data_IF_684703535702
#
_entry.id   IF_684703535702
#
_cell.length_a   1.000
_cell.length_b   1.000
_cell.length_c   1.000
_cell.angle_alpha   90.00
_cell.angle_beta   90.00
_cell.angle_gamma   90.00
#
_symmetry.space_group_name_H-M   'P 1'
#
loop_
_entity.id
_entity.type
_entity.pdbx_description
1 polymer ?
#
# COMPACT_ATOMS: atom_id res chain seq x y z
N UNK A 1 -12.57 -12.75 12.89
CA UNK A 1 -11.69 -12.22 14.07
C UNK A 1 -10.75 -10.87 13.77
N UNK A 2 -10.26 -10.45 14.64
CA UNK A 2 -10.00 -8.65 14.20
C UNK A 2 -8.31 -8.95 14.87
N UNK A 3 -7.50 -9.21 14.09
CA UNK A 3 -5.85 -9.43 14.19
C UNK A 3 -5.39 -8.99 15.16
N UNK A 4 -5.40 -7.33 15.27
CA UNK A 4 -4.87 -6.50 16.40
C UNK A 4 -5.44 -6.82 17.84
N UNK A 5 -6.46 -7.60 17.89
CA UNK A 5 -7.42 -7.67 19.49
C UNK A 5 -6.33 -8.96 19.83
N UNK A 6 -5.73 -10.09 18.78
CA UNK A 6 -5.61 -11.39 19.19
C UNK A 6 -4.72 -11.42 20.42
N UNK A 7 -3.24 -10.44 20.32
CA UNK A 7 -2.64 -10.64 21.88
C UNK A 7 -3.17 -9.93 22.94
N UNK A 8 -4.07 -9.39 23.20
CA UNK A 8 -4.63 -8.59 23.92
C UNK A 8 -5.68 -9.43 24.27
N UNK A 9 -6.58 -10.01 23.88
CA UNK A 9 -7.58 -11.18 24.46
C UNK A 9 -7.05 -12.46 24.64
N UNK A 10 -6.13 -13.06 24.34
CA UNK A 10 -5.19 -14.29 24.20
C UNK A 10 -4.47 -14.06 25.37
N UNK A 11 -3.71 -13.06 25.86
CA UNK A 11 -3.39 -12.56 26.79
C UNK A 11 -3.69 -12.35 28.15
N UNK A 12 -5.05 -11.55 27.66
CA UNK A 12 -6.24 -11.24 28.76
C UNK A 12 -6.88 -13.04 29.42
N UNK A 13 -6.78 -13.80 28.32
CA UNK A 13 -7.81 -15.18 28.67
C UNK A 13 -6.82 -16.18 29.28
N UNK A 14 -5.12 -16.12 28.50
CA UNK A 14 -4.36 -17.13 29.21
C UNK A 14 -4.15 -16.43 30.59
N UNK A 15 -3.77 -15.11 31.12
CA UNK A 15 -4.20 -14.70 32.51
C UNK A 15 -5.08 -15.25 33.31
N UNK A 16 -6.50 -15.01 33.30
CA UNK A 16 -7.33 -15.91 33.99
C UNK A 16 -7.64 -16.92 34.15
N UNK A 17 -6.72 -17.71 33.20
CA UNK A 17 -6.59 -19.00 33.26
C UNK A 17 -5.73 -19.49 34.47
N UNK A 18 -4.79 -18.52 34.02
CA UNK A 18 -3.62 -19.19 35.20
C UNK A 18 -3.63 -18.71 36.85
N UNK A 19 -3.78 -17.55 36.71
CA UNK A 19 -4.41 -16.98 38.03
C UNK A 19 -5.54 -17.27 38.60
N UNK A 20 -6.54 -17.47 38.07
CA UNK A 20 -8.06 -17.54 38.43
C UNK A 20 -8.63 -19.28 38.80
N UNK A 21 -7.94 -20.27 38.01
CA UNK A 21 -8.04 -21.44 37.72
C UNK A 21 -7.09 -22.36 37.86
N UNK A 22 -6.19 -21.69 38.10
CA UNK A 22 -4.52 -22.34 38.71
C UNK A 22 -4.12 -21.86 39.71
N UNK A 23 -4.85 -20.67 40.03
CA UNK A 23 -4.12 -20.46 41.56
C UNK A 23 -3.01 -19.90 41.38
N UNK A 24 -2.00 -19.71 40.02
CA UNK A 24 -0.40 -19.15 39.60
C UNK A 24 -1.05 -17.46 40.52
N UNK A 25 0.46 -17.15 40.98
CA UNK A 25 1.17 -15.82 41.41
C UNK A 25 0.78 -15.03 39.83
N UNK A 26 0.44 -13.67 39.95
CA UNK A 26 0.04 -12.81 38.93
C UNK A 26 1.51 -12.73 38.28
N UNK A 27 2.63 -12.08 39.12
CA UNK A 27 3.82 -11.90 38.26
C UNK A 27 4.60 -13.07 37.62
N UNK A 28 4.19 -14.21 38.34
CA UNK A 28 4.45 -15.70 37.10
C UNK A 28 3.51 -15.95 35.87
N UNK A 29 2.42 -15.59 36.23
CA UNK A 29 1.19 -15.75 34.56
C UNK A 29 1.63 -14.83 33.88
N UNK A 30 1.97 -13.72 33.97
CA UNK A 30 2.00 -12.41 33.15
C UNK A 30 3.13 -12.75 31.76
N UNK A 31 4.14 -13.35 32.24
CA UNK A 31 5.64 -13.82 31.23
C UNK A 31 4.55 -14.52 30.58
N UNK A 32 4.10 -16.03 30.75
CA UNK A 32 3.49 -16.85 30.54
C UNK A 32 2.39 -16.78 28.96
N UNK A 33 1.41 -15.84 29.61
CA UNK A 33 0.55 -14.99 29.33
C UNK A 33 0.98 -14.38 27.85
N UNK A 34 2.13 -13.46 27.92
CA UNK A 34 2.24 -12.80 27.28
C UNK A 34 2.75 -13.63 26.10
N UNK A 35 3.64 -14.41 26.33
CA UNK A 35 4.26 -15.49 25.43
C UNK A 35 3.24 -16.72 24.49
N UNK A 36 2.26 -16.58 25.24
CA UNK A 36 1.63 -17.23 24.79
C UNK A 36 0.05 -16.58 23.50
N UNK A 37 0.18 -15.10 24.23
CA UNK A 37 0.10 -14.08 23.22
C UNK A 37 0.68 -13.77 21.75
N UNK A 38 2.02 -13.97 21.74
CA UNK A 38 2.79 -13.69 20.63
C UNK A 38 2.38 -14.70 19.73
N UNK A 39 2.66 -16.26 20.38
CA UNK A 39 2.56 -17.61 19.57
C UNK A 39 1.38 -16.97 19.03
N UNK A 40 0.10 -16.81 19.58
CA UNK A 40 -1.53 -16.66 18.63
C UNK A 40 -1.47 -15.79 17.69
N UNK A 41 -1.04 -14.80 18.28
CA UNK A 41 -0.47 -13.49 16.93
C UNK A 41 0.22 -13.89 15.91
N UNK A 42 1.23 -15.12 15.99
CA UNK A 42 2.21 -15.34 14.93
C UNK A 42 1.27 -16.43 14.11
N UNK A 43 0.76 -17.19 14.97
CA UNK A 43 -0.09 -18.27 14.09
C UNK A 43 -1.06 -17.77 12.91
N UNK A 44 -2.24 -16.38 13.99
CA UNK A 44 -2.90 -15.85 12.88
C UNK A 44 -2.54 -15.14 12.06
N UNK A 45 -1.52 -14.36 11.95
CA UNK A 45 -0.76 -13.48 10.79
C UNK A 45 -0.11 -14.77 10.28
N UNK A 46 0.18 -16.01 10.13
CA UNK A 46 0.95 -16.90 8.89
C UNK A 46 -0.51 -17.72 8.80
N UNK A 47 -1.71 -18.00 9.25
CA UNK A 47 -3.18 -18.89 8.66
C UNK A 47 -3.39 -17.67 7.84
N UNK A 48 -3.24 -15.99 7.70
CA UNK A 48 -4.15 -15.58 7.50
C UNK A 48 -3.22 -14.85 6.22
N UNK A 49 -2.17 -15.55 5.77
CA UNK A 49 -1.05 -14.81 4.69
C UNK A 49 -0.22 -16.49 4.01
N UNK A 50 -0.36 -17.20 5.05
CA UNK A 50 -0.03 -18.39 4.16
C UNK A 50 1.52 -18.81 4.03
N UNK A 51 2.52 -17.46 4.71
CA UNK A 51 3.86 -17.37 5.36
C UNK A 51 4.38 -18.19 6.49
N UNK A 52 5.46 -18.61 6.49
CA UNK A 52 5.90 -18.91 7.68
C UNK A 52 6.56 -17.80 8.11
N UNK A 53 6.46 -17.13 9.73
CA UNK A 53 7.39 -16.31 10.06
C UNK A 53 8.19 -17.40 10.75
N UNK A 54 9.55 -16.56 10.63
CA UNK A 54 10.88 -17.32 10.98
C UNK A 54 11.22 -16.78 12.23
N UNK A 55 11.42 -15.41 12.34
CA UNK A 55 11.33 -14.61 13.22
C UNK A 55 10.30 -13.62 13.74
N UNK A 56 10.19 -12.79 15.22
CA UNK A 56 9.40 -11.58 15.76
C UNK A 56 9.94 -10.89 16.55
N UNK A 57 9.37 -9.85 16.31
CA UNK A 57 9.99 -8.21 16.88
C UNK A 57 9.11 -7.98 17.40
N UNK A 58 8.88 -7.03 18.78
CA UNK A 58 7.91 -6.33 18.89
C UNK A 58 8.50 -5.18 19.72
N UNK A 59 7.89 -4.00 19.65
CA UNK A 59 8.44 -2.48 19.82
C UNK A 59 7.43 -1.66 20.33
N UNK A 60 7.67 -1.10 21.52
CA UNK A 60 6.43 -0.29 22.07
C UNK A 60 6.93 1.03 21.49
N UNK A 61 5.85 1.88 22.02
CA UNK A 61 5.83 3.70 21.21
C UNK A 61 7.43 4.20 21.62
N UNK A 62 7.84 4.38 22.81
CA UNK A 62 8.55 5.09 23.73
C UNK A 62 9.94 4.27 22.54
N UNK A 63 10.00 2.75 22.31
CA UNK A 63 11.45 2.32 21.69
C UNK A 63 11.42 2.93 20.50
N UNK A 64 10.00 3.01 19.63
CA UNK A 64 10.02 3.67 18.51
C UNK A 64 10.84 4.76 18.40
N UNK A 65 10.28 5.91 19.15
CA UNK A 65 11.16 7.30 19.55
C UNK A 65 12.59 7.57 19.02
N UNK A 66 12.64 6.49 20.24
CA UNK A 66 14.28 6.30 20.89
C UNK A 66 15.07 5.73 19.47
N UNK A 67 14.68 4.34 18.40
CA UNK A 67 14.88 4.24 17.42
C UNK A 67 15.53 5.10 16.29
N UNK A 68 14.36 5.89 16.27
CA UNK A 68 14.19 7.27 15.02
C UNK A 68 14.99 8.16 15.44
N UNK A 69 15.06 8.82 16.69
CA UNK A 69 15.98 9.46 17.46
C UNK A 69 18.03 9.11 17.55
N UNK A 70 18.15 7.86 17.28
CA UNK A 70 19.36 7.07 16.89
C UNK A 70 20.25 7.14 15.62
N UNK A 71 18.89 6.74 14.80
CA UNK A 71 18.96 6.92 12.88
C UNK A 71 19.17 8.43 12.44
N UNK A 72 18.97 9.73 13.68
CA UNK A 72 18.96 11.19 13.19
C UNK A 72 17.81 11.51 13.12
N UNK A 73 16.71 11.03 13.07
CA UNK A 73 15.20 11.25 12.75
C UNK A 73 14.56 10.68 11.45
N UNK A 74 13.72 10.82 10.88
CA UNK A 74 12.91 10.13 9.97
C UNK A 74 12.73 11.18 9.11
N UNK A 75 12.75 10.70 7.20
CA UNK A 75 12.48 11.84 6.25
C UNK A 75 10.53 11.38 6.09
N UNK A 76 10.11 12.48 5.85
CA UNK A 76 8.53 12.23 5.41
C UNK A 76 8.50 13.29 4.44
N UNK A 77 7.36 12.79 3.30
CA UNK A 77 6.85 14.15 2.44
C UNK A 77 4.97 14.06 2.92
N UNK A 78 4.60 14.77 2.69
CA UNK A 78 2.99 15.31 3.15
C UNK A 78 2.68 15.52 1.30
N UNK A 79 1.41 15.43 1.04
CA UNK A 79 0.84 16.54 0.57
C UNK A 79 0.40 17.58 0.26
N UNK A 80 -0.39 17.48 1.55
CA UNK A 80 -1.58 18.60 2.10
C UNK A 80 -0.56 18.36 3.72
N UNK A 81 -0.72 20.10 4.18
CA UNK A 81 -0.99 20.46 5.77
C UNK A 81 -1.61 19.71 6.50
N UNK A 82 -1.35 19.38 7.63
CA UNK A 82 -1.97 18.42 8.58
C UNK A 82 -1.87 19.25 9.91
N UNK A 83 -3.07 19.52 11.04
CA UNK A 83 -3.23 19.60 12.18
C UNK A 83 -4.36 18.88 12.82
N UNK A 84 -3.58 17.94 13.29
CA UNK A 84 -4.34 16.70 14.28
C UNK A 84 -3.88 16.85 15.79
N UNK A 85 -5.07 17.22 16.56
CA UNK A 85 -4.53 17.41 18.11
C UNK A 85 -4.60 16.33 18.81
N UNK A 86 -5.18 15.08 18.15
CA UNK A 86 -5.57 13.85 19.72
C UNK A 86 -4.13 12.99 19.22
N UNK A 87 -3.16 12.91 18.08
CA UNK A 87 -2.30 12.19 17.49
C UNK A 87 -0.98 13.47 18.23
N UNK A 88 -1.20 14.78 17.98
CA UNK A 88 -0.35 16.15 17.88
C UNK A 88 0.82 15.93 17.08
N UNK A 89 -0.17 15.86 15.43
CA UNK A 89 0.65 15.80 14.06
C UNK A 89 0.26 17.11 13.88
N UNK A 90 1.14 18.23 13.69
CA UNK A 90 0.96 19.71 13.54
C UNK A 90 2.79 19.47 12.16
N UNK A 91 2.14 19.53 11.35
CA UNK A 91 3.05 19.12 9.80
C UNK A 91 2.85 20.35 8.95
N UNK A 92 3.95 21.04 8.25
CA UNK A 92 3.46 21.41 6.67
C UNK A 92 3.34 20.38 5.78
N UNK A 93 2.87 20.97 4.70
CA UNK A 93 3.13 20.08 3.23
C UNK A 93 4.49 19.93 2.89
N UNK A 94 4.93 19.31 2.06
CA UNK A 94 6.19 18.61 1.33
C UNK A 94 7.30 18.23 2.16
N UNK A 95 8.50 18.13 1.80
CA UNK A 95 9.38 17.04 2.77
C UNK A 95 9.81 17.48 3.99
N UNK A 96 9.80 16.57 4.66
CA UNK A 96 10.49 17.62 6.33
C UNK A 96 11.45 15.94 7.30
N UNK A 97 11.77 16.33 8.06
CA UNK A 97 12.51 15.63 8.94
C UNK A 97 11.69 15.10 10.40
N UNK A 98 11.69 14.47 10.45
CA UNK A 98 10.80 14.25 12.04
C UNK A 98 11.34 13.65 12.84
N UNK A 99 11.82 14.18 14.15
CA UNK A 99 12.51 13.62 15.38
C UNK A 99 11.41 12.41 15.90
N UNK A 100 11.93 11.43 16.82
CA UNK A 100 11.25 10.28 16.91
C UNK A 100 9.36 10.36 17.60
N UNK A 101 9.80 11.60 18.67
CA UNK A 101 8.35 12.18 19.09
C UNK A 101 7.05 12.91 17.93
N UNK A 102 7.87 13.42 16.78
CA UNK A 102 6.97 13.42 15.98
C UNK A 102 6.57 12.53 14.41
N UNK A 103 7.91 11.39 14.56
CA UNK A 103 7.62 10.18 13.98
C UNK A 103 6.22 9.93 14.63
N UNK A 104 6.11 9.73 15.96
CA UNK A 104 5.25 9.10 16.52
C UNK A 104 4.02 9.86 16.58
N UNK A 105 4.01 11.10 16.35
CA UNK A 105 2.41 11.68 16.51
C UNK A 105 2.33 11.50 15.17
N UNK A 106 3.40 11.32 13.70
CA UNK A 106 2.75 11.66 12.64
C UNK A 106 2.06 9.86 11.95
N UNK A 107 2.63 8.98 12.58
CA UNK A 107 1.70 7.38 12.44
C UNK A 107 0.70 7.24 13.65
N UNK A 108 0.77 7.86 14.06
CA UNK A 108 -0.30 7.98 14.83
C UNK A 108 -1.79 8.33 15.08
N UNK A 109 -1.78 8.98 13.72
CA UNK A 109 -2.98 10.25 13.48
C UNK A 109 -3.99 9.31 12.76
N UNK A 110 -5.14 9.42 13.36
CA UNK A 110 -6.53 8.50 12.66
C UNK A 110 -7.58 9.42 12.17
N UNK A 111 -7.16 10.34 12.57
CA UNK A 111 -8.43 11.24 12.10
C UNK A 111 -7.82 12.44 11.25
N UNK A 112 -8.97 12.88 10.14
CA UNK A 112 -8.99 14.13 9.19
C UNK A 112 -8.07 13.32 7.62
N UNK A 113 -8.14 11.81 8.16
CA UNK A 113 -7.36 10.91 6.52
C UNK A 113 -8.74 10.66 6.11
N UNK A 114 -8.63 11.09 4.46
CA UNK A 114 -9.31 11.12 3.52
C UNK A 114 -9.45 9.64 3.27
N UNK A 115 -8.90 8.36 3.84
CA UNK A 115 -9.32 6.89 3.36
C UNK A 115 -8.81 6.03 4.82
N UNK A 116 -8.87 7.13 5.84
CA UNK A 116 -8.72 6.48 7.37
C UNK A 116 -7.84 5.54 7.96
N UNK A 117 -8.12 4.72 8.07
CA UNK A 117 -6.96 3.40 8.48
C UNK A 117 -5.87 3.23 7.56
N UNK A 118 -6.68 3.70 6.06
CA UNK A 118 -5.79 2.78 4.86
C UNK A 118 -4.24 4.02 4.77
N UNK A 119 -5.04 5.37 4.91
CA UNK A 119 -4.13 6.35 4.83
C UNK A 119 -2.76 6.48 6.04
N UNK A 120 -3.73 5.95 7.64
CA UNK A 120 -2.47 5.15 8.41
C UNK A 120 -1.69 4.93 8.02
N UNK A 121 -2.43 3.34 7.64
CA UNK A 121 -1.26 2.55 7.20
C UNK A 121 -0.37 2.89 6.22
N UNK A 122 -0.47 4.17 5.04
CA UNK A 122 0.32 4.48 3.91
C UNK A 122 1.40 5.15 5.25
N UNK A 123 0.81 5.81 6.09
CA UNK A 123 1.94 6.86 6.60
C UNK A 123 3.25 6.00 7.45
N UNK A 124 2.20 4.85 8.21
CA UNK A 124 3.07 3.56 8.64
C UNK A 124 4.16 3.51 7.93
N UNK A 125 3.92 2.97 6.52
CA UNK A 125 4.84 2.14 5.53
C UNK A 125 5.83 3.53 5.37
N UNK A 126 5.10 4.36 5.37
CA UNK A 126 6.30 5.49 4.55
C UNK A 126 7.79 5.65 5.58
N UNK A 127 7.27 5.69 6.79
CA UNK A 127 8.09 6.17 8.29
C UNK A 127 8.68 4.36 8.01
N UNK A 128 8.18 3.50 7.84
CA UNK A 128 9.33 2.41 7.91
C UNK A 128 10.06 2.04 6.91
N UNK A 129 9.47 2.49 5.47
CA UNK A 129 10.74 2.70 4.50
C UNK A 129 12.00 3.42 4.41
N UNK A 130 11.39 5.06 5.02
CA UNK A 130 12.18 6.07 5.51
C UNK A 130 13.21 5.40 6.40
N UNK A 131 13.09 5.05 7.90
CA UNK A 131 13.20 4.36 8.91
C UNK A 131 14.61 2.78 7.69
N UNK A 132 14.06 2.21 7.25
CA UNK A 132 15.20 0.73 6.09
C UNK A 132 15.97 1.73 5.57
N UNK A 133 15.79 2.53 5.02
CA UNK A 133 16.94 3.28 4.04
C UNK A 133 17.42 3.86 4.73
N UNK A 134 17.16 4.75 5.94
CA UNK A 134 18.57 5.07 7.00
C UNK A 134 19.35 4.43 7.60
N UNK A 135 18.86 3.11 7.62
CA UNK A 135 19.50 1.99 8.08
C UNK A 135 20.55 1.48 7.52
N UNK A 136 20.26 1.35 6.03
CA UNK A 136 20.81 0.91 5.01
C UNK A 136 21.99 1.35 4.15
N UNK A 137 21.63 2.84 4.63
CA UNK A 137 22.01 4.13 3.92
C UNK A 137 23.72 3.74 4.42
N UNK A 138 24.31 4.11 3.12
CA UNK A 138 26.19 4.47 3.61
C UNK A 138 26.42 5.01 4.62
N UNK A 139 26.29 6.25 4.74
CA UNK A 139 26.51 6.95 5.78
C UNK A 139 25.95 6.33 7.26
N UNK A 140 24.62 5.78 7.52
CA UNK A 140 24.51 5.06 8.91
C UNK A 140 25.62 3.61 8.86
N UNK A 141 25.62 2.96 7.96
CA UNK A 141 27.04 1.59 7.94
C UNK A 141 28.29 2.21 8.27
N UNK A 142 28.42 3.00 7.73
CA UNK A 142 30.38 3.58 7.61
C UNK A 142 29.94 4.62 8.84
N UNK A 143 29.34 4.81 10.00
CA UNK A 143 29.04 5.37 11.26
C UNK A 143 29.49 4.49 12.71
N UNK A 144 30.56 4.22 12.67
CA UNK A 144 30.73 3.15 14.12
C UNK A 144 29.56 3.73 15.63
N UNK A 145 29.61 5.42 15.56
CA UNK A 145 29.06 5.89 16.66
C UNK A 145 27.17 5.70 16.48
N UNK A 146 26.71 5.74 15.10
CA UNK A 146 25.32 5.39 14.44
C UNK A 146 25.20 4.49 15.03
N UNK A 147 25.70 3.37 14.22
CA UNK A 147 25.62 1.66 14.85
C UNK A 147 25.92 1.49 16.48
N UNK A 148 26.23 1.72 16.97
CA UNK A 148 26.38 1.68 18.65
C UNK A 148 24.97 2.17 19.18
N UNK A 149 24.64 3.47 18.73
CA UNK A 149 23.40 4.19 19.13
C UNK A 149 21.83 3.75 19.38
N UNK A 150 22.14 2.94 17.62
CA UNK A 150 20.42 1.98 17.04
C UNK A 150 21.05 0.51 18.22
N UNK A 151 22.43 0.01 18.29
CA UNK A 151 22.22 -1.13 18.81
C UNK A 151 21.75 -0.76 20.51
N UNK A 152 22.05 -0.12 20.77
CA UNK A 152 21.76 0.25 22.10
C UNK A 152 20.40 0.66 22.56
N UNK A 153 19.94 1.09 21.35
CA UNK A 153 18.57 1.33 21.38
C UNK A 153 17.89 0.37 21.23
N UNK A 154 18.12 -0.67 20.37
CA UNK A 154 17.19 -1.78 19.71
C UNK A 154 17.06 -3.01 21.18
N UNK A 155 18.50 -2.88 21.76
CA UNK A 155 18.08 -3.75 23.10
C UNK A 155 17.78 -3.04 23.77
N UNK A 156 17.08 -1.86 23.93
CA UNK A 156 16.32 -1.46 25.24
C UNK A 156 15.14 -1.08 24.89
N UNK A 157 14.93 -1.38 23.65
CA UNK A 157 13.50 -0.67 23.11
C UNK A 157 12.57 -1.95 21.97
N UNK A 158 13.24 -3.52 22.30
CA UNK A 158 12.75 -4.10 21.24
C UNK A 158 12.68 -5.42 21.62
N UNK A 159 11.46 -6.19 21.61
CA UNK A 159 11.57 -8.00 22.14
C UNK A 159 11.80 -8.10 21.02
N UNK A 160 12.61 -9.47 21.18
CA UNK A 160 12.63 -10.33 19.66
C UNK A 160 12.69 -12.07 20.36
N UNK A 161 12.68 -12.70 18.97
CA UNK A 161 12.65 -13.76 19.02
C UNK A 161 13.87 -14.58 19.91
N UNK A 162 13.79 -15.79 20.59
CA UNK A 162 15.20 -16.33 20.57
C UNK A 162 15.83 -16.59 19.25
N UNK A 163 17.18 -16.63 19.68
CA UNK A 163 18.27 -16.71 18.56
C UNK A 163 17.84 -16.33 17.08
N UNK A 164 17.45 -15.04 17.09
CA UNK A 164 17.08 -14.19 16.65
C UNK A 164 18.81 -13.25 16.07
N UNK A 165 19.68 -13.27 15.09
CA UNK A 165 20.79 -12.48 15.29
C UNK A 165 20.06 -11.08 14.35
N UNK A 166 19.93 -10.05 15.22
CA UNK A 166 19.48 -8.79 14.33
C UNK A 166 20.67 -8.28 13.62
N UNK A 167 21.73 -8.24 13.58
CA UNK A 167 23.45 -7.87 12.86
C UNK A 167 23.71 -8.99 11.57
N UNK A 168 23.08 -9.71 11.76
CA UNK A 168 23.25 -10.53 10.62
C UNK A 168 21.72 -10.45 9.21
N UNK A 169 21.09 -10.25 10.24
CA UNK A 169 19.41 -9.35 9.60
C UNK A 169 20.12 -8.16 9.12
N UNK A 170 20.81 -6.75 9.59
CA UNK A 170 21.35 -5.73 9.07
C UNK A 170 22.02 -6.01 7.98
N UNK A 171 23.12 -6.83 7.87
CA UNK A 171 23.83 -7.19 6.74
C UNK A 171 23.12 -7.72 5.31
N UNK A 172 21.82 -8.79 5.74
CA UNK A 172 21.14 -9.25 5.07
C UNK A 172 20.30 -7.86 4.32
N UNK A 173 19.86 -7.17 5.06
CA UNK A 173 19.10 -5.84 4.44
C UNK A 173 19.82 -5.07 3.92
N UNK A 174 21.09 -4.92 4.24
CA UNK A 174 22.06 -3.89 2.42
C UNK A 174 22.52 -4.54 1.88
N UNK A 175 22.57 -5.99 1.27
CA UNK A 175 22.39 -6.81 0.39
C UNK A 175 21.13 -6.85 -0.47
N UNK A 176 20.17 -6.71 0.73
CA UNK A 176 18.76 -6.13 -0.63
C UNK A 176 18.55 -4.37 -1.08
N UNK A 177 19.53 -3.44 0.18
CA UNK A 177 18.99 -2.22 0.03
C UNK A 177 19.13 -1.79 -1.50
N UNK A 178 19.70 -2.27 -2.71
CA UNK A 178 19.34 -1.84 -4.15
C UNK A 178 18.21 -2.13 -4.60
N UNK A 179 17.33 -1.06 -3.87
CA UNK A 179 15.75 -0.31 -4.02
C UNK A 179 14.93 -1.92 -3.46
N UNK A 180 15.07 -2.91 -3.22
CA UNK A 180 14.26 -3.83 -2.89
C UNK A 180 13.52 -4.16 -1.93
N UNK A 181 13.15 -3.16 -0.59
CA UNK A 181 12.62 -3.49 -0.04
C UNK A 181 11.12 -2.57 -0.24
N UNK A 182 10.41 -3.40 -0.25
CA UNK A 182 8.71 -3.00 -0.53
C UNK A 182 7.84 -2.98 0.29
N UNK A 183 6.70 -2.34 0.79
CA UNK A 183 6.15 -2.49 1.39
C UNK A 183 4.20 -2.18 1.09
N UNK A 184 3.79 -2.62 1.23
CA UNK A 184 2.17 -2.93 0.77
C UNK A 184 1.09 -3.42 1.61
N UNK A 185 0.34 -2.97 1.29
CA UNK A 185 -1.30 -3.39 2.16
C UNK A 185 -1.93 -4.45 1.32
N UNK A 186 -1.92 -5.56 2.17
CA UNK A 186 -2.93 -6.43 2.04
C UNK A 186 -4.26 -6.12 1.05
N UNK A 187 -5.17 -6.96 -0.01
CA UNK A 187 -6.04 -6.79 -0.60
C UNK A 187 -6.85 -6.73 0.74
N UNK A 188 -8.44 -5.98 0.37
CA UNK A 188 -9.25 -5.57 1.27
C UNK A 188 -10.24 -5.58 0.41
N UNK A 189 -11.50 -6.05 0.98
CA UNK A 189 -13.21 -6.26 0.43
C UNK A 189 -13.31 -5.18 0.85
N UNK A 190 -13.53 -4.13 2.04
CA UNK A 190 -14.13 -3.45 2.68
C UNK A 190 -13.57 -2.63 3.90
N UNK A 191 -13.21 -1.44 3.82
CA UNK A 191 -12.61 -0.69 5.23
C UNK A 191 -13.87 -0.95 6.37
N UNK A 192 -15.07 -0.54 6.24
CA UNK A 192 -16.14 -0.46 7.19
C UNK A 192 -16.69 -1.50 7.41
N UNK A 193 -15.98 -2.67 7.77
CA UNK A 193 -16.90 -3.97 8.19
C UNK A 193 -16.74 -4.19 9.13
N UNK A 194 -17.99 -5.33 10.09
CA UNK A 194 -17.66 -5.62 11.32
C UNK A 194 -17.31 -6.97 11.18
N UNK A 195 -17.07 -7.98 12.44
CA UNK A 195 -16.52 -9.32 13.02
C UNK A 195 -17.88 -9.83 12.65
N UNK A 196 -17.24 -11.06 12.64
CA UNK A 196 -18.82 -12.03 12.40
C UNK A 196 -19.80 -12.18 13.37
N UNK A 197 -19.59 -11.75 14.70
CA UNK A 197 -20.37 -11.50 15.80
C UNK A 197 -20.88 -10.14 16.00
N UNK A 198 -20.83 -9.38 15.08
CA UNK A 198 -21.11 -8.02 14.95
C UNK A 198 -20.81 -7.00 15.82
N UNK A 199 -19.71 -7.53 16.81
CA UNK A 199 -19.39 -6.50 17.76
C UNK A 199 -17.99 -5.29 17.89
N UNK A 200 -17.11 -5.83 16.76
CA UNK A 200 -16.46 -4.94 16.57
C UNK A 200 -16.10 -4.80 14.98
N UNK A 201 -15.69 -3.27 14.51
CA UNK A 201 -15.19 -2.44 13.77
C UNK A 201 -13.98 -3.46 13.51
N UNK A 202 -13.73 -3.94 11.66
CA UNK A 202 -12.60 -4.72 11.35
C UNK A 202 -12.41 -4.34 9.74
N UNK A 203 -11.52 -4.47 9.07
CA UNK A 203 -11.49 -4.65 7.60
C UNK A 203 -11.62 -5.62 7.62
N UNK A 204 -12.34 -5.92 6.35
CA UNK A 204 -12.66 -7.24 5.74
C UNK A 204 -11.91 -7.59 4.53
N UNK A 205 -11.14 -8.73 4.76
CA UNK A 205 -10.33 -9.63 3.49
C UNK A 205 -11.11 -10.98 3.31
N UNK A 206 -10.59 -11.24 1.83
CA UNK A 206 -10.46 -12.61 1.88
C UNK A 206 -9.35 -13.30 1.79
N UNK A 207 -9.26 -14.56 3.07
CA UNK A 207 -7.99 -15.14 3.16
C UNK A 207 -7.07 -15.85 1.63
N UNK A 208 -8.54 -16.16 0.58
CA UNK A 208 -7.55 -17.05 -0.75
C UNK A 208 -7.22 -15.84 -1.02
N UNK A 209 -7.69 -14.55 -1.88
CA UNK A 209 -6.88 -13.53 -2.01
C UNK A 209 -6.50 -13.40 -1.11
N UNK A 210 -5.74 -12.87 -0.15
CA UNK A 210 -4.51 -12.67 0.63
C UNK A 210 -4.01 -13.66 0.26
N UNK A 211 -3.91 -15.13 0.38
CA UNK A 211 -2.96 -15.98 0.19
C UNK A 211 -2.07 -15.94 -1.18
N UNK A 212 -3.48 -15.92 -2.76
CA UNK A 212 -2.76 -15.66 -3.37
C UNK A 212 -1.90 -14.39 -3.91
N UNK A 213 -2.45 -13.21 -3.42
CA UNK A 213 -1.32 -12.32 -3.45
C UNK A 213 -0.04 -12.55 -2.85
N UNK A 214 -0.44 -12.70 -1.75
CA UNK A 214 1.31 -12.64 -0.91
C UNK A 214 2.00 -13.80 -1.57
N UNK A 215 1.46 -14.84 -2.07
CA UNK A 215 2.59 -16.00 -2.90
C UNK A 215 3.02 -14.94 -4.41
N UNK A 216 1.91 -14.26 -4.98
CA UNK A 216 2.05 -13.85 -6.24
C UNK A 216 4.00 -12.83 -5.52
N UNK A 217 3.69 -12.16 -4.81
CA UNK A 217 4.70 -10.84 -4.30
C UNK A 217 5.81 -11.78 -3.68
N UNK A 218 6.08 -13.03 -3.50
CA UNK A 218 6.89 -14.10 -2.91
C UNK A 218 7.64 -14.51 -4.44
N UNK A 219 6.64 -15.02 -5.07
CA UNK A 219 7.41 -15.30 -5.99
C UNK A 219 8.28 -13.80 -7.63
N UNK A 220 7.32 -13.14 -7.45
CA UNK A 220 7.99 -11.89 -7.88
C UNK A 220 9.32 -11.31 -7.33
N UNK A 221 9.54 -11.32 -6.15
CA UNK A 221 10.48 -10.74 -5.51
C UNK A 221 11.50 -12.04 -5.38
N UNK A 222 11.35 -12.87 -5.53
CA UNK A 222 12.54 -13.90 -6.16
C UNK A 222 12.96 -14.06 -7.78
N UNK A 223 12.13 -13.64 -8.45
CA UNK A 223 12.38 -13.11 -9.59
C UNK A 223 13.08 -12.16 -9.93
N UNK A 224 13.12 -11.10 -9.05
CA UNK A 224 14.13 -10.27 -8.72
C UNK A 224 13.08 -8.68 -9.51
N UNK A 225 11.58 -8.66 -9.45
CA UNK A 225 10.65 -7.65 -10.09
C UNK A 225 10.00 -6.99 -9.16
N UNK A 226 11.06 -6.54 -8.25
CA UNK A 226 10.64 -5.71 -7.48
C UNK A 226 10.31 -3.77 -7.97
N UNK A 227 10.63 -3.65 -8.81
CA UNK A 227 10.33 -2.64 -10.11
C UNK A 227 8.71 -2.51 -10.08
N UNK A 228 8.41 -3.71 -10.36
CA UNK A 228 7.62 -4.30 -11.14
C UNK A 228 6.18 -3.69 -10.05
N UNK A 229 6.73 -4.44 -8.97
CA UNK A 229 5.60 -4.44 -7.72
C UNK A 229 5.88 -3.27 -6.94
N UNK A 230 6.84 -2.17 -7.27
CA UNK A 230 6.52 -0.74 -6.96
C UNK A 230 5.98 0.20 -7.39
N UNK A 231 5.71 -0.17 -9.18
CA UNK A 231 5.10 0.01 -10.03
C UNK A 231 3.39 1.35 -9.73
N UNK A 232 3.78 2.47 -9.30
CA UNK A 232 2.61 3.07 -9.12
C UNK A 232 2.12 3.77 -10.34
N UNK A 233 0.62 3.71 -10.47
CA UNK A 233 -0.33 4.03 -11.99
C UNK A 233 0.34 5.81 -11.80
N UNK A 234 0.31 6.85 -11.04
CA UNK A 234 0.22 7.77 -10.59
C UNK A 234 2.02 8.27 -11.69
N UNK A 235 2.86 7.40 -12.15
CA UNK A 235 3.97 7.80 -12.02
C UNK A 235 3.76 7.38 -14.03
N UNK A 236 2.55 7.81 -14.56
CA UNK A 236 2.17 7.22 -16.00
C UNK A 236 1.10 8.58 -16.21
N UNK A 237 1.63 9.26 -17.07
CA UNK A 237 0.67 9.86 -18.03
C UNK A 237 0.21 9.39 -18.96
N UNK A 238 -0.86 9.50 -18.93
CA UNK A 238 -2.29 8.77 -20.08
C UNK A 238 -2.51 9.32 -21.17
N UNK A 239 -2.00 10.15 -22.41
CA UNK A 239 -2.70 10.39 -23.31
C UNK A 239 -3.91 9.36 -24.14
N UNK A 240 -5.13 9.39 -24.23
CA UNK A 240 -5.78 8.97 -25.11
C UNK A 240 -6.78 9.48 -26.32
N UNK A 241 -6.46 8.99 -27.32
CA UNK A 241 -6.61 9.16 -28.42
C UNK A 241 -8.21 8.31 -29.06
N UNK A 242 -9.06 9.44 -29.64
CA UNK A 242 -10.38 8.42 -30.32
C UNK A 242 -10.19 8.27 -31.36
N UNK A 243 -9.86 6.86 -32.65
CA UNK A 243 -10.08 6.58 -33.94
C UNK A 243 -11.27 5.96 -34.06
N UNK A 244 -12.31 6.18 -33.34
CA UNK A 244 -13.64 5.67 -33.68
C UNK A 244 -14.72 6.85 -33.72
N UNK A 245 -15.77 6.87 -34.43
CA UNK A 245 -16.86 7.60 -35.01
C UNK A 245 -17.53 7.79 -33.69
N UNK A 246 -17.29 7.33 -32.22
CA UNK A 246 -17.84 7.16 -30.97
C UNK A 246 -17.64 8.46 -30.00
N UNK A 247 -18.52 9.68 -29.93
CA UNK A 247 -18.14 10.85 -29.27
C UNK A 247 -17.90 10.54 -27.99
N UNK A 248 -17.08 11.21 -27.66
CA UNK A 248 -16.35 10.92 -26.04
C UNK A 248 -15.87 9.88 -24.97
N UNK A 249 -15.78 9.09 -26.25
CA UNK A 249 -15.35 8.04 -25.62
C UNK A 249 -13.64 8.16 -25.23
N UNK A 250 -12.52 8.99 -25.94
CA UNK A 250 -11.33 9.45 -25.23
C UNK A 250 -11.50 9.52 -24.13
N UNK A 251 -12.54 10.89 -23.56
CA UNK A 251 -12.89 11.32 -22.28
C UNK A 251 -13.28 10.07 -21.02
N UNK A 252 -14.28 9.38 -21.85
CA UNK A 252 -14.76 8.24 -20.82
C UNK A 252 -13.65 7.20 -20.25
N UNK A 253 -12.83 6.74 -21.57
CA UNK A 253 -11.40 5.98 -21.07
C UNK A 253 -10.74 6.50 -20.02
N UNK A 254 -10.18 8.03 -20.64
CA UNK A 254 -9.34 8.85 -19.60
C UNK A 254 -9.84 8.68 -18.24
N UNK A 255 -11.01 8.77 -18.14
CA UNK A 255 -11.87 9.01 -16.79
C UNK A 255 -11.54 7.45 -15.86
N UNK A 256 -11.70 6.18 -16.84
CA UNK A 256 -11.80 4.88 -15.78
C UNK A 256 -10.10 4.65 -15.53
N UNK A 257 -9.47 5.13 -16.64
CA UNK A 257 -8.26 5.14 -16.07
C UNK A 257 -7.53 6.22 -14.62
N UNK A 258 -8.08 7.44 -14.94
CA UNK A 258 -7.70 8.30 -13.77
C UNK A 258 -8.30 7.56 -12.73
N UNK A 259 -9.66 6.89 -12.56
CA UNK A 259 -10.30 6.24 -11.02
C UNK A 259 -8.91 5.23 -11.10
N UNK A 260 -8.26 4.79 -11.63
CA UNK A 260 -7.35 3.54 -11.26
C UNK A 260 -5.90 4.62 -10.83
N UNK A 261 -5.95 5.82 -10.95
CA UNK A 261 -4.86 6.81 -10.26
C UNK A 261 -3.58 6.90 -11.30
N UNK A 262 -3.90 6.62 -12.78
CA UNK A 262 -3.20 7.44 -13.57
C UNK A 262 -3.07 8.82 -13.82
N UNK A 263 -2.40 9.68 -14.18
CA UNK A 263 -1.72 10.45 -14.54
C UNK A 263 -3.05 11.10 -15.63
N UNK A 264 -3.78 12.43 -15.83
CA UNK A 264 -4.60 12.14 -17.05
C UNK A 264 -3.84 12.98 -18.02
N UNK A 265 -3.67 12.73 -19.23
CA UNK A 265 -3.01 13.25 -20.20
C UNK A 265 -3.59 14.35 -21.37
N UNK A 266 -3.36 14.12 -22.59
CA UNK A 266 -4.21 14.79 -23.58
C UNK A 266 -5.28 13.70 -23.61
N UNK A 267 -6.51 14.18 -24.30
CA UNK A 267 -7.92 13.14 -25.06
C UNK A 267 -7.95 14.32 -25.88
N UNK A 268 -8.43 13.86 -27.63
CA UNK A 268 -8.70 14.01 -28.57
C UNK A 268 -8.77 13.10 -29.45
N UNK A 269 -9.29 13.19 -30.45
CA UNK A 269 -9.05 12.85 -31.74
C UNK A 269 -8.09 12.17 -32.67
N UNK A 270 -8.16 11.04 -33.34
CA UNK A 270 -6.68 10.66 -33.95
C UNK A 270 -6.83 11.51 -35.40
N UNK A 271 -5.59 11.99 -35.66
CA UNK A 271 -5.16 12.43 -36.97
C UNK A 271 -4.97 11.55 -37.92
N UNK A 272 -6.01 11.41 -39.01
CA UNK A 272 -5.71 10.54 -40.32
C UNK A 272 -6.36 9.52 -39.89
N UNK A 273 -5.93 8.33 -40.76
CA UNK A 273 -6.22 6.98 -40.79
C UNK A 273 -6.22 6.07 -39.45
N UNK A 274 -7.45 5.81 -39.00
CA UNK A 274 -7.08 5.38 -37.30
C UNK A 274 -6.30 3.48 -37.84
N UNK A 275 -5.60 3.29 -36.40
CA UNK A 275 -4.85 1.58 -36.50
C UNK A 275 -6.22 0.61 -37.09
N UNK A 276 -6.25 -0.31 -37.52
CA UNK A 276 -6.82 -1.48 -37.45
C UNK A 276 -7.19 -2.10 -36.21
N UNK A 277 -6.44 -1.89 -34.99
CA UNK A 277 -6.59 -1.98 -33.58
C UNK A 277 -6.12 -1.56 -32.66
N UNK A 278 -7.22 -1.39 -31.47
CA UNK A 278 -6.80 -0.35 -30.63
C UNK A 278 -5.58 -0.99 -29.59
N UNK A 279 -4.95 0.12 -29.45
CA UNK A 279 -3.56 -0.19 -29.08
C UNK A 279 -3.13 0.93 -28.00
N UNK A 280 -1.83 0.38 -27.00
CA UNK A 280 -0.97 1.35 -26.28
C UNK A 280 -0.14 1.74 -26.64
N UNK A 281 0.67 2.50 -26.91
CA UNK A 281 2.22 3.12 -27.36
C UNK A 281 2.49 3.64 -25.88
N UNK A 282 4.23 3.13 -26.32
CA UNK A 282 5.02 3.18 -25.29
C UNK A 282 6.73 3.73 -25.81
N UNK A 283 7.62 4.41 -25.14
CA UNK A 283 8.78 4.29 -25.53
C UNK A 283 8.99 3.45 -25.98
N UNK A 284 9.24 1.95 -25.21
CA UNK A 284 9.59 0.99 -25.12
C UNK A 284 8.63 -0.01 -24.76
N UNK A 285 8.53 -1.34 -25.31
CA UNK A 285 7.09 -2.53 -25.18
C UNK A 285 6.67 -2.97 -23.51
N UNK A 286 8.34 -2.74 -22.97
CA UNK A 286 8.70 -3.16 -21.48
C UNK A 286 8.24 -2.14 -20.48
N UNK A 287 7.75 -0.68 -20.91
CA UNK A 287 7.24 0.44 -19.88
C UNK A 287 6.14 -0.48 -18.81
N UNK A 288 6.29 -0.23 -17.77
CA UNK A 288 5.53 -0.70 -16.45
C UNK A 288 4.41 -0.17 -16.58
N UNK A 289 4.44 1.52 -17.14
CA UNK A 289 3.14 2.29 -17.29
C UNK A 289 1.93 1.46 -18.39
N UNK A 290 2.70 1.45 -19.54
CA UNK A 290 1.83 0.88 -20.62
C UNK A 290 1.57 -0.57 -20.69
N UNK A 291 1.96 -1.93 -19.52
CA UNK A 291 1.36 -3.04 -19.17
C UNK A 291 0.64 -2.87 -18.65
N UNK A 292 0.74 -2.05 -17.31
CA UNK A 292 -0.62 -1.65 -16.79
C UNK A 292 -1.44 -0.90 -17.28
N UNK A 293 -1.71 0.00 -18.12
CA UNK A 293 -2.91 0.71 -18.58
C UNK A 293 -3.34 -0.30 -19.72
N UNK A 294 -2.46 -1.35 -20.40
CA UNK A 294 -2.91 -2.47 -21.61
C UNK A 294 -3.60 -2.73 -20.62
N UNK A 295 -3.39 -4.10 -19.57
CA UNK A 295 -4.13 -4.65 -18.34
C UNK A 295 -5.38 -4.62 -17.80
N UNK A 296 -5.53 -2.65 -17.94
CA UNK A 296 -6.42 -2.61 -16.99
C UNK A 296 -7.77 -1.54 -18.19
N UNK A 297 -7.24 -2.03 -19.52
CA UNK A 297 -8.28 -1.76 -20.71
C UNK A 297 -8.07 -2.69 -21.37
N UNK A 298 -8.38 -4.20 -20.96
CA UNK A 298 -8.74 -5.30 -21.81
C UNK A 298 -7.35 -5.99 -22.17
N UNK A 299 -6.29 -5.79 -22.24
CA UNK A 299 -5.41 -6.21 -22.54
C UNK A 299 -4.81 -6.11 -24.48
N UNK A 300 -4.83 -4.47 -24.50
CA UNK A 300 -4.64 -3.93 -25.24
C UNK A 300 -2.56 -4.22 -25.97
N UNK A 301 -2.90 -5.05 -27.14
CA UNK A 301 -1.46 -4.41 -27.36
C UNK A 301 -0.46 -3.49 -27.16
N UNK A 302 0.58 -3.62 -26.53
CA UNK A 302 1.32 -2.39 -26.25
C UNK A 302 2.69 -2.39 -27.48
N UNK A 303 2.64 -1.56 -28.18
CA UNK A 303 3.66 -1.10 -29.35
C UNK A 303 4.56 -0.35 -28.90
N UNK A 304 5.41 -0.24 -30.03
CA UNK A 304 7.01 1.11 -29.33
C UNK A 304 6.28 2.20 -30.02
N UNK A 305 6.63 3.28 -28.84
CA UNK A 305 6.71 4.67 -29.92
C UNK A 305 8.04 5.87 -29.22
N UNK A 306 8.92 5.62 -30.21
CA UNK A 306 10.29 6.15 -29.70
C UNK A 306 10.43 8.01 -29.15
N UNK A 307 9.14 8.35 -29.74
CA UNK A 307 8.53 9.76 -29.78
C UNK A 307 8.17 9.84 -28.57
N UNK A 308 7.38 9.09 -27.58
CA UNK A 308 6.80 9.53 -26.33
C UNK A 308 8.26 9.62 -25.32
N UNK A 309 8.07 10.86 -24.62
CA UNK A 309 8.74 10.75 -23.30
C UNK A 309 8.98 9.39 -22.14
N UNK A 310 9.47 8.92 -21.26
CA UNK A 310 9.99 8.14 -20.12
C UNK A 310 8.49 8.48 -19.39
N UNK A 311 7.41 7.23 -19.31
CA UNK A 311 6.23 7.53 -18.18
C UNK A 311 5.37 8.30 -18.92
N UNK A 312 5.43 8.42 -20.35
CA UNK A 312 4.31 8.97 -21.14
C UNK A 312 3.56 7.51 -21.92
N UNK A 313 2.08 7.11 -22.07
CA UNK A 313 1.64 6.21 -22.36
C UNK A 313 0.19 7.25 -23.66
N UNK A 314 0.30 6.52 -24.54
CA UNK A 314 -0.68 6.82 -25.29
C UNK A 314 -2.12 5.87 -26.37
N UNK A 315 -2.83 5.85 -25.53
CA UNK A 315 -3.75 4.45 -26.15
C UNK A 315 -4.65 5.58 -27.40
N UNK A 316 -4.47 4.51 -27.76
CA UNK A 316 -4.90 4.42 -29.35
C UNK A 316 -6.50 3.75 -29.43
N UNK A 317 -7.61 4.69 -29.27
CA UNK A 317 -8.81 3.87 -29.76
C UNK A 317 -9.26 3.40 -30.70
N UNK A 318 -9.46 2.26 -31.45
CA UNK A 318 -9.97 1.34 -33.14
C UNK A 318 -11.25 1.41 -32.48
N UNK A 319 -11.59 0.84 -34.04
CA UNK A 319 -13.26 0.24 -33.82
C UNK A 319 -13.64 -0.52 -33.10
N UNK A 320 -12.34 -1.78 -33.22
CA UNK A 320 -12.55 -2.89 -31.98
C UNK A 320 -12.52 -2.37 -30.53
N UNK A 321 -12.12 -1.25 -29.93
CA UNK A 321 -12.53 -1.38 -28.91
C UNK A 321 -13.47 -1.64 -28.12
N UNK A 322 -13.64 -2.64 -27.30
CA UNK A 322 -14.61 -3.12 -26.31
C UNK A 322 -14.32 -2.95 -24.98
N UNK A 323 -13.16 -2.16 -24.49
CA UNK A 323 -12.81 -2.34 -23.44
C UNK A 323 -13.74 -1.29 -22.21
N UNK A 324 -13.31 -1.15 -21.00
CA UNK A 324 -13.96 -0.01 -19.61
C UNK A 324 -13.80 0.64 -20.42
N UNK A 325 -14.92 2.00 -19.98
CA UNK A 325 -15.56 2.87 -20.61
C UNK A 325 -15.79 3.09 -21.75
N UNK A 326 -16.19 1.72 -22.34
CA UNK A 326 -17.05 2.28 -23.87
C UNK A 326 -18.36 1.71 -24.11
N UNK A 327 -19.01 0.93 -22.51
CA UNK A 327 -20.27 0.47 -21.81
C UNK A 327 -21.10 1.84 -22.36
N UNK A 328 -22.03 1.47 -23.05
CA UNK A 328 -23.48 2.82 -23.53
C UNK A 328 -23.29 3.65 -24.32
N UNK A 329 -22.25 3.90 -24.61
CA UNK A 329 -21.70 4.93 -26.06
C UNK A 329 -22.27 4.48 -27.49
N UNK A 330 -23.31 3.92 -27.71
CA UNK A 330 -23.88 3.57 -29.06
C UNK A 330 -23.66 4.48 -30.04
N UNK A 331 -23.03 4.61 -30.94
CA UNK A 331 -22.95 5.74 -32.01
C UNK A 331 -24.38 6.03 -32.71
N UNK A 332 -25.60 4.81 -32.82
CA UNK A 332 -26.59 4.82 -33.39
C UNK A 332 -28.11 5.40 -32.29
N UNK A 333 -27.03 5.85 -31.30
CA UNK A 333 -28.37 6.58 -30.14
C UNK A 333 -28.44 8.10 -30.84
N UNK A 334 -29.06 8.39 -31.94
CA UNK A 334 -29.71 9.44 -32.08
C UNK A 334 -30.29 10.09 -30.86
N UNK A 335 -29.74 11.91 -30.35
CA UNK A 335 -30.43 12.85 -29.37
C UNK A 335 -31.74 12.35 -28.48
N UNK A 336 -31.36 11.98 -27.62
CA UNK A 336 -32.24 11.60 -26.39
C UNK A 336 -32.61 13.14 -25.52
N UNK A 337 -33.33 13.49 -25.46
CA UNK A 337 -33.98 14.73 -25.13
C UNK A 337 -34.36 14.08 -23.31
N UNK A 338 -34.09 15.31 -22.74
CA UNK A 338 -33.66 15.25 -21.19
C UNK A 338 -34.49 14.94 -20.46
N UNK A 339 -35.80 14.77 -20.74
CA UNK A 339 -37.06 14.39 -19.99
C UNK A 339 -37.80 12.60 -19.35
N UNK A 340 -36.93 11.97 -19.32
CA UNK A 340 -37.25 10.98 -19.04
C UNK A 340 -36.16 9.87 -18.39
N UNK A 341 -36.13 10.45 -17.24
CA UNK A 341 -35.72 9.74 -16.06
C UNK A 341 -36.68 9.86 -14.68
N UNK A 342 -37.17 8.72 -15.08
CA UNK A 342 -38.74 8.47 -13.54
C UNK A 342 -38.07 8.22 -12.81
N UNK A 343 -38.03 7.53 -11.92
CA UNK A 343 -37.47 7.37 -10.72
C UNK A 343 -37.89 5.52 -10.53
N UNK A 344 -37.06 4.90 -11.17
CA UNK A 344 -37.35 3.57 -10.55
C UNK A 344 -36.31 3.08 -9.45
N UNK A 345 -36.05 3.27 -8.46
CA UNK A 345 -35.51 2.70 -7.06
C UNK A 345 -35.22 1.20 -7.05
N UNK A 346 -34.76 0.55 -7.63
CA UNK A 346 -34.64 -0.80 -7.61
C UNK A 346 -33.71 -1.35 -6.23
N UNK A 347 -33.86 -1.56 -5.13
CA UNK A 347 -32.99 -2.11 -4.00
C UNK A 347 -32.63 -3.58 -4.43
N UNK A 348 -31.43 -3.65 -5.17
CA UNK A 348 -30.57 -4.59 -5.14
C UNK A 348 -29.27 -4.06 -4.43
N UNK A 349 -28.92 -4.87 -3.28
CA UNK A 349 -27.76 -4.51 -2.04
C UNK A 349 -26.47 -4.86 -2.96
N UNK A 350 -25.96 -3.29 -3.81
CA UNK A 350 -25.12 -3.38 -4.54
C UNK A 350 -24.11 -3.01 -3.43
N UNK A 351 -23.50 -4.13 -3.47
CA UNK A 351 -21.59 -3.93 -2.69
C UNK A 351 -20.91 -3.03 -3.26
N UNK A 352 -20.71 -1.82 -2.07
CA UNK A 352 -19.50 -0.77 -2.57
C UNK A 352 -18.01 -1.14 -3.13
N UNK A 353 -17.84 -1.25 -4.09
CA UNK A 353 -16.83 -1.68 -4.76
C UNK A 353 -15.59 -1.65 -3.84
N UNK A 354 -14.71 -2.50 -4.25
CA UNK A 354 -13.39 -2.62 -2.54
C UNK A 354 -12.77 -0.88 -3.41
N UNK A 355 -12.21 -0.80 -1.95
CA UNK A 355 -11.49 0.51 -2.57
C UNK A 355 -10.22 0.14 -2.63
N UNK A 356 -9.57 1.44 -3.60
CA UNK A 356 -8.31 1.55 -4.16
C UNK A 356 -7.03 0.98 -3.72
N UNK A 357 -6.38 -0.27 -4.07
CA UNK A 357 -5.19 -0.58 -3.34
C UNK A 357 -4.08 1.00 -2.83
N UNK A 358 -3.51 0.48 -1.47
CA UNK A 358 -2.68 0.90 -1.11
C UNK A 358 -1.67 1.66 -1.98
N UNK A 359 -1.18 2.64 -1.69
CA UNK A 359 0.55 2.52 -2.93
C UNK A 359 1.77 1.68 -2.05
N UNK A 360 1.99 0.85 -2.92
CA UNK A 360 3.87 0.49 -2.73
C UNK A 360 4.89 1.46 -2.41
N UNK A 361 5.45 1.17 -1.32
CA UNK A 361 6.31 2.02 -1.09
C UNK A 361 7.57 1.70 -0.78
N UNK A 362 8.78 1.66 -1.52
CA UNK A 362 9.86 1.08 -1.58
C UNK A 362 11.24 2.16 -0.53
N UNK A 363 12.16 1.35 -0.10
CA UNK A 363 13.11 1.73 0.74
C UNK A 363 14.35 2.47 -0.02
N UNK A 364 14.25 2.64 -1.39
CA UNK A 364 15.86 2.43 -2.11
C UNK A 364 15.92 4.04 -2.81
N UNK A 365 15.01 4.77 -1.86
CA UNK A 365 15.58 6.71 -2.13
C UNK A 365 15.43 7.23 -0.73
N UNK A 366 16.68 8.57 -1.25
CA UNK A 366 16.31 9.60 -0.27
C UNK A 366 15.07 10.18 -0.36
N UNK A 367 14.18 10.03 -1.59
CA UNK A 367 13.42 11.07 -1.85
C UNK A 367 11.91 9.94 -1.73
N UNK A 368 11.32 10.43 0.06
CA UNK A 368 10.25 9.54 0.13
C UNK A 368 9.07 10.05 -0.42
N UNK A 369 8.12 9.05 -1.19
CA UNK A 369 6.87 9.22 -1.20
C UNK A 369 6.36 10.40 -1.06
N UNK A 370 5.35 11.18 -1.41
CA UNK A 370 4.50 12.40 -0.63
C UNK A 370 3.10 11.61 -0.11
N UNK A 371 2.69 11.24 0.91
CA UNK A 371 1.30 10.85 1.60
C UNK A 371 0.54 11.58 2.21
N UNK A 372 -0.19 11.61 2.21
CA UNK A 372 -1.70 11.87 2.82
C UNK A 372 -1.66 11.81 4.63
#
# INVERSE_FOLDING_TARGET
>A
MKINGVFGDVKLDRMKQLVEVEGEDPAVAEPKATEAAREELIQTVAGLTGVTVDHYAEIGLLGFALITDALGGVNVCLKDAVYEPLSGADFPAGWQKLSGPQALSFVRQRHDLPRGDLDRVTRQQSVMASLAHEVISSKTLSSPGTLGRLQDAVQRSVVISDGWDIMNFVEQLQKLAAGSVAFATIPILREDGWSDDGMQSVVRVDPDEVHQWVSSLLQDQDEGKTEQLSYSPENTTVEVVNGTDINGLAAAVSQVLTNKGFVPGATGNHEGAPPATSQVLAAKSDDLGAQAVSKDLGGLPVNEDATLPAGAVRVVLAADYTGPGSDGMDPSAGIVDPAAAGDTYSDTGEQSPPPPPSPILNAGSDDPKCVN
#
